data_IF_242932343060
#
_entry.id   IF_242932343060
#
_cell.length_a   1.000
_cell.length_b   1.000
_cell.length_c   1.000
_cell.angle_alpha   90.00
_cell.angle_beta   90.00
_cell.angle_gamma   90.00
#
_symmetry.space_group_name_H-M   'P 1'
#
loop_
_entity.id
_entity.type
_entity.pdbx_description
1 polymer ?
#
# COMPACT_ATOMS: atom_id res chain seq x y z
N UNK A 1 -5.94 -26.94 -6.37
CA UNK A 1 -5.21 -25.68 -6.59
C UNK A 1 -5.33 -24.24 -5.95
N UNK A 2 -4.08 -22.97 -5.83
CA UNK A 2 -4.70 -22.28 -5.29
C UNK A 2 -4.70 -21.25 -6.79
N UNK A 3 -5.74 -20.16 -6.52
CA UNK A 3 -5.67 -19.40 -7.28
C UNK A 3 -4.70 -18.35 -7.51
N UNK A 4 -4.26 -18.04 -8.90
CA UNK A 4 -3.23 -17.18 -9.50
C UNK A 4 -3.47 -16.05 -8.86
N UNK A 5 -2.79 -15.34 -7.78
CA UNK A 5 -2.42 -13.98 -7.56
C UNK A 5 -2.10 -13.28 -8.81
N UNK A 6 -3.16 -11.95 -8.55
CA UNK A 6 -2.83 -10.77 -9.49
C UNK A 6 -2.17 -10.03 -8.76
N UNK A 7 -2.01 -8.44 -9.61
CA UNK A 7 -1.64 -7.36 -8.96
C UNK A 7 -2.24 -5.92 -9.38
N UNK A 8 -2.75 -5.22 -8.81
CA UNK A 8 -3.43 -4.60 -8.35
C UNK A 8 -2.74 -2.67 -7.91
N UNK A 9 -3.16 -1.67 -8.85
CA UNK A 9 -2.52 -0.47 -8.32
C UNK A 9 -3.84 0.14 -8.41
N UNK A 10 -4.29 1.01 -7.05
CA UNK A 10 -5.32 1.92 -6.81
C UNK A 10 -4.40 3.41 -6.70
N UNK A 11 -4.37 4.07 -7.72
CA UNK A 11 -3.78 5.56 -7.92
C UNK A 11 -4.68 6.77 -7.85
N UNK A 12 -4.49 7.62 -8.33
CA UNK A 12 -5.10 9.28 -8.39
C UNK A 12 -5.23 9.97 -7.58
N UNK A 13 -5.65 11.08 -7.50
CA UNK A 13 -5.66 12.60 -6.56
C UNK A 13 -6.77 12.12 -5.68
N UNK A 14 -7.77 11.36 -6.12
CA UNK A 14 -8.80 10.96 -4.99
C UNK A 14 -8.53 10.09 -3.68
N UNK A 15 -9.84 10.49 -2.75
CA UNK A 15 -9.75 10.02 -1.57
C UNK A 15 -10.44 8.58 -1.85
N UNK A 16 -9.57 7.13 -1.42
CA UNK A 16 -10.46 5.98 -1.31
C UNK A 16 -9.08 4.94 -1.76
N UNK A 17 -8.01 5.30 -2.60
CA UNK A 17 -7.09 4.25 -2.83
C UNK A 17 -6.86 3.15 -1.47
N UNK A 18 -6.47 3.85 0.15
CA UNK A 18 -6.44 2.71 1.34
C UNK A 18 -7.38 2.18 1.66
N UNK A 19 -9.10 2.77 1.04
CA UNK A 19 -9.91 2.08 2.32
C UNK A 19 -10.28 0.63 0.99
N UNK A 20 -10.18 1.49 -0.39
CA UNK A 20 -10.20 -0.37 -1.22
C UNK A 20 -9.80 -1.30 -0.72
N UNK A 21 -8.34 -1.27 -0.22
CA UNK A 21 -7.45 -1.76 0.38
C UNK A 21 -7.70 -2.66 1.24
N UNK A 22 -8.36 -1.65 2.64
CA UNK A 22 -8.77 -2.18 3.66
C UNK A 22 -9.71 -3.05 3.26
N UNK A 23 -10.73 -2.86 2.51
CA UNK A 23 -12.25 -3.40 2.01
C UNK A 23 -12.01 -4.83 1.08
N UNK A 24 -10.93 -4.78 0.36
CA UNK A 24 -10.05 -6.01 -0.10
C UNK A 24 -9.62 -7.03 0.83
N UNK A 25 -8.73 -6.14 1.97
CA UNK A 25 -8.53 -7.34 3.47
C UNK A 25 -9.85 -8.00 4.61
N UNK A 26 -10.39 -7.11 4.37
CA UNK A 26 -11.99 -7.65 5.32
C UNK A 26 -12.56 -8.71 4.21
N UNK A 27 -12.46 -8.87 3.23
CA UNK A 27 -12.96 -9.73 2.40
C UNK A 27 -12.48 -10.77 2.56
N UNK A 28 -10.99 -10.70 1.86
CA UNK A 28 -10.03 -11.88 2.08
C UNK A 28 -10.28 -12.68 3.40
N UNK A 29 -10.12 -12.12 4.51
CA UNK A 29 -10.40 -12.31 5.78
C UNK A 29 -11.68 -13.30 6.25
N UNK A 30 -13.01 -12.56 5.44
CA UNK A 30 -14.19 -13.58 5.42
C UNK A 30 -14.55 -14.91 5.16
N UNK A 31 -13.06 -14.83 3.58
CA UNK A 31 -13.07 -16.54 3.36
C UNK A 31 -11.30 -16.79 4.02
N UNK A 32 -10.73 -16.70 5.03
CA UNK A 32 -10.07 -17.36 5.71
C UNK A 32 -8.48 -17.32 5.30
N UNK A 33 -8.46 -16.30 3.86
CA UNK A 33 -7.10 -15.76 3.23
C UNK A 33 -6.33 -15.19 4.10
N UNK A 34 -5.31 -15.40 4.24
CA UNK A 34 -4.56 -14.93 5.10
C UNK A 34 -3.88 -13.47 4.55
N UNK A 35 -4.15 -12.26 4.91
CA UNK A 35 -3.85 -10.56 4.69
C UNK A 35 -2.47 -10.25 5.59
N UNK A 36 -1.10 -9.79 4.78
CA UNK A 36 -0.27 -8.68 5.14
C UNK A 36 -0.63 -7.27 4.49
N UNK A 37 -1.05 -6.58 5.41
CA UNK A 37 -1.20 -5.04 5.90
C UNK A 37 0.34 -4.17 5.83
N UNK A 38 1.15 -3.65 4.55
CA UNK A 38 2.09 -3.30 4.96
C UNK A 38 2.18 -1.42 4.21
N UNK A 39 1.79 -0.89 5.31
CA UNK A 39 2.39 0.98 5.57
C UNK A 39 3.62 1.55 5.49
N UNK A 40 3.95 2.00 3.83
CA UNK A 40 4.82 2.91 3.76
C UNK A 40 4.29 4.23 4.54
N UNK A 41 5.59 5.07 4.60
CA UNK A 41 5.11 6.61 4.74
C UNK A 41 5.26 7.47 6.33
N UNK A 42 3.53 6.68 6.30
CA UNK A 42 3.05 7.77 7.69
C UNK A 42 2.92 6.46 8.17
N UNK A 43 2.58 6.20 9.85
CA UNK A 43 1.58 5.55 10.71
C UNK A 43 0.16 5.89 10.71
N UNK A 44 -0.47 4.80 10.09
CA UNK A 44 -2.21 5.35 10.39
C UNK A 44 -2.26 4.80 12.08
N UNK A 45 -3.67 5.57 11.94
CA UNK A 45 -4.25 5.80 13.20
C UNK A 45 -5.01 4.38 13.25
N UNK A 46 -5.96 3.90 11.62
CA UNK A 46 -6.57 2.46 11.66
C UNK A 46 -5.75 1.55 12.03
N UNK A 47 -4.49 1.19 12.51
CA UNK A 47 -3.55 -0.05 12.77
C UNK A 47 -4.12 -1.10 13.59
N UNK A 48 -4.80 -0.17 14.95
CA UNK A 48 -5.54 -0.70 15.71
C UNK A 48 -6.33 -1.47 15.42
N UNK A 49 -7.28 -1.25 14.40
CA UNK A 49 -8.56 -1.88 14.57
C UNK A 49 -7.97 -2.83 12.79
N UNK A 50 -6.64 -2.36 12.20
CA UNK A 50 -6.37 -3.86 11.11
C UNK A 50 -6.03 -4.43 12.29
N UNK A 51 -5.14 -4.52 13.21
CA UNK A 51 -4.69 -5.55 13.85
C UNK A 51 -5.51 -6.64 14.56
N UNK A 52 -7.10 -6.20 14.89
CA UNK A 52 -8.27 -6.90 15.16
C UNK A 52 -8.64 -7.77 13.79
N UNK A 53 -9.11 -7.31 12.90
CA UNK A 53 -9.30 -8.29 11.78
C UNK A 53 -8.59 -9.36 11.37
N UNK A 54 -9.14 -10.76 11.69
CA UNK A 54 -9.03 -12.16 11.67
C UNK A 54 -8.20 -11.96 10.33
N UNK A 55 -6.73 -12.83 10.54
CA UNK A 55 -6.07 -13.64 9.35
C UNK A 55 -5.69 -12.33 9.08
N UNK A 56 -5.50 -11.06 9.46
CA UNK A 56 -4.48 -9.81 8.37
C UNK A 56 -4.00 -9.48 9.87
N UNK A 57 -2.51 -9.60 9.23
CA UNK A 57 -0.95 -8.96 10.02
C UNK A 57 -0.90 -7.79 9.33
N UNK A 58 -0.43 -6.92 10.28
CA UNK A 58 0.07 -5.21 9.94
C UNK A 58 1.59 -4.83 10.53
N UNK A 59 2.27 -4.44 9.71
CA UNK A 59 3.47 -3.85 9.77
C UNK A 59 3.22 -2.20 9.45
N UNK A 60 4.06 -1.65 10.04
CA UNK A 60 4.59 0.35 9.66
C UNK A 60 5.60 0.30 9.37
N UNK A 61 6.61 0.73 8.14
CA UNK A 61 7.17 1.27 8.08
C UNK A 61 7.47 2.74 7.35
N UNK A 62 7.18 3.64 8.44
CA UNK A 62 6.86 5.05 8.09
C UNK A 62 7.31 5.63 9.47
N UNK A 63 7.48 7.10 9.90
CA UNK A 63 7.30 7.58 10.76
C UNK A 63 6.21 7.95 11.06
N UNK A 64 6.23 8.66 12.38
CA UNK A 64 4.92 9.66 13.45
C UNK A 64 4.83 10.86 12.52
N UNK A 65 5.79 11.56 11.82
CA UNK A 65 5.89 12.64 11.43
C UNK A 65 5.69 12.68 10.14
N UNK A 66 4.46 13.74 9.54
CA UNK A 66 4.89 13.92 7.98
C UNK A 66 6.27 14.23 7.16
N UNK A 67 6.45 13.41 6.09
CA UNK A 67 7.60 13.44 5.23
C UNK A 67 7.45 14.79 4.17
N UNK A 68 8.07 15.77 4.13
CA UNK A 68 8.44 17.23 3.01
C UNK A 68 8.86 16.17 1.90
N UNK A 69 8.84 16.33 0.42
CA UNK A 69 9.36 15.88 -0.49
C UNK A 69 11.17 16.55 -0.41
N UNK A 70 10.77 17.80 -0.12
CA UNK A 70 11.74 18.87 0.32
C UNK A 70 12.86 18.60 1.07
N UNK A 71 12.56 18.07 1.78
CA UNK A 71 12.69 17.98 3.49
C UNK A 71 13.12 16.49 3.81
N UNK A 72 13.40 15.39 3.08
CA UNK A 72 13.20 13.89 3.23
C UNK A 72 14.60 13.58 3.61
N UNK A 73 15.26 13.34 5.39
CA UNK A 73 16.08 12.73 5.69
C UNK A 73 16.38 11.22 5.17
N UNK A 74 17.94 10.63 5.58
CA UNK A 74 18.73 9.64 5.76
C UNK A 74 17.35 8.67 6.44
N UNK A 75 17.16 8.83 7.27
CA UNK A 75 16.10 7.92 8.19
C UNK A 75 14.90 7.46 7.59
N UNK A 76 14.34 8.51 6.90
CA UNK A 76 13.17 8.33 5.87
C UNK A 76 13.46 7.01 4.95
N UNK A 77 14.74 7.52 4.10
CA UNK A 77 15.32 6.47 3.34
C UNK A 77 15.41 5.12 3.85
N UNK A 78 16.07 4.60 4.67
CA UNK A 78 16.61 4.12 5.80
C UNK A 78 15.26 2.62 6.33
N UNK A 79 14.31 3.23 6.83
CA UNK A 79 12.92 2.75 6.84
C UNK A 79 12.04 2.45 5.90
N UNK A 80 12.11 2.96 4.89
CA UNK A 80 11.59 2.48 3.63
C UNK A 80 12.12 1.48 3.15
N UNK A 81 13.79 1.31 3.31
CA UNK A 81 14.61 0.41 2.33
C UNK A 81 14.27 -1.30 3.17
N UNK A 82 14.27 -1.03 4.45
CA UNK A 82 14.00 -1.71 5.77
C UNK A 82 12.52 -2.59 5.28
N UNK A 83 11.63 -1.63 5.08
CA UNK A 83 10.15 -2.35 4.50
C UNK A 83 9.93 -3.28 3.82
N UNK A 84 10.90 -2.43 2.44
CA UNK A 84 11.31 -2.87 0.88
C UNK A 84 11.92 -4.74 1.27
N UNK A 85 12.81 -4.32 1.95
CA UNK A 85 13.33 -5.80 2.39
C UNK A 85 12.86 -6.70 2.68
N UNK A 86 11.67 -6.08 3.96
CA UNK A 86 10.72 -7.16 4.82
C UNK A 86 9.25 -7.54 3.38
N UNK A 87 8.98 -6.24 3.03
CA UNK A 87 8.23 -7.25 1.97
C UNK A 87 8.83 -8.31 0.93
N UNK A 88 9.86 -8.06 0.49
CA UNK A 88 10.67 -9.01 -0.49
C UNK A 88 10.43 -10.01 0.47
N UNK A 89 11.17 -10.28 1.14
CA UNK A 89 10.52 -11.77 2.64
C UNK A 89 9.86 -12.14 2.32
N UNK A 90 8.77 -11.59 3.02
CA UNK A 90 7.31 -12.21 2.88
C UNK A 90 6.77 -12.37 2.00
N UNK A 91 6.57 -11.93 0.80
CA UNK A 91 6.10 -12.10 -0.73
C UNK A 91 6.82 -13.44 -1.19
N UNK A 92 7.97 -13.65 -1.16
CA UNK A 92 8.85 -14.75 -1.49
C UNK A 92 8.32 -15.95 -0.41
N UNK A 93 8.24 -15.65 0.40
CA UNK A 93 7.55 -17.27 1.36
C UNK A 93 6.72 -17.28 1.32
N UNK A 94 6.11 -16.53 0.61
CA UNK A 94 4.57 -17.34 -0.16
C UNK A 94 3.31 -17.85 1.23
N UNK A 95 3.31 -16.95 2.33
CA UNK A 95 2.91 -17.35 3.51
C UNK A 95 1.38 -16.82 3.49
N UNK A 96 1.28 -15.64 2.95
CA UNK A 96 0.53 -15.10 2.76
C UNK A 96 -0.53 -15.03 1.33
N UNK A 97 -2.12 -14.87 1.25
CA UNK A 97 -2.61 -15.03 0.22
C UNK A 97 -2.89 -13.60 -0.84
N UNK A 98 -2.87 -12.61 0.27
CA UNK A 98 -3.05 -11.23 -0.25
C UNK A 98 -1.93 -10.51 0.70
N UNK A 99 -0.75 -9.41 -0.27
CA UNK A 99 -0.31 -8.47 0.37
C UNK A 99 -0.62 -7.21 -0.28
N UNK A 100 -1.04 -6.22 0.76
CA UNK A 100 -0.94 -4.76 0.85
C UNK A 100 0.22 -3.52 1.26
N UNK A 101 0.67 -2.97 0.14
CA UNK A 101 1.55 -2.15 0.05
C UNK A 101 1.05 -0.74 -0.28
N UNK A 102 0.42 -0.46 1.24
CA UNK A 102 -0.47 1.27 1.39
C UNK A 102 0.86 2.06 1.29
N UNK A 103 0.61 3.04 0.25
CA UNK A 103 1.56 4.81 0.40
C UNK A 103 2.92 4.04 -0.98
N UNK A 104 3.27 2.80 -1.08
CA UNK A 104 4.19 2.55 -1.73
C UNK A 104 4.76 3.08 -2.72
N UNK A 105 3.72 3.47 -3.69
CA UNK A 105 4.06 4.27 -4.93
C UNK A 105 4.47 5.83 -4.36
N UNK A 106 3.41 5.91 -3.40
CA UNK A 106 4.08 7.69 -2.70
C UNK A 106 5.66 7.48 -2.07
N UNK A 107 5.86 6.34 -1.73
CA UNK A 107 7.47 5.81 -1.23
C UNK A 107 8.27 5.98 -2.46
N UNK A 108 8.20 5.82 -3.61
CA UNK A 108 8.99 5.91 -4.99
C UNK A 108 8.90 7.25 -5.64
N UNK A 109 7.35 7.92 -5.32
CA UNK A 109 7.53 9.39 -6.10
C UNK A 109 8.70 10.61 -4.93
N UNK A 110 8.63 9.96 -4.00
CA UNK A 110 9.03 11.07 -2.85
C UNK A 110 11.00 10.46 -3.02
N UNK A 111 10.89 9.74 -3.84
CA UNK A 111 12.62 8.52 -3.50
C UNK A 111 12.82 7.88 -2.84
N UNK A 112 12.45 7.61 -1.71
CA UNK A 112 12.74 6.50 -0.73
C UNK A 112 12.97 5.77 -1.14
N UNK A 113 12.45 4.53 -2.36
CA UNK A 113 12.28 3.87 -3.14
C UNK A 113 12.52 3.95 -4.50
N UNK A 114 13.18 2.83 -5.18
CA UNK A 114 13.48 2.73 -6.42
C UNK A 114 12.39 1.65 -7.28
N UNK A 115 11.42 2.66 -7.98
CA UNK A 115 10.75 2.27 -9.03
C UNK A 115 11.20 0.56 -9.22
N UNK A 116 12.22 0.53 -9.91
CA UNK A 116 13.27 -0.73 -10.14
C UNK A 116 12.94 -1.92 -9.49
N UNK A 117 12.80 -1.24 -8.04
CA UNK A 117 12.71 -2.58 -7.08
C UNK A 117 11.21 -2.78 -6.75
N UNK A 118 10.19 -2.05 -7.22
CA UNK A 118 9.47 -2.21 -6.88
C UNK A 118 8.77 -3.09 -8.37
N UNK A 119 8.81 -3.15 -9.56
CA UNK A 119 8.73 -3.74 -10.57
C UNK A 119 9.13 -5.04 -10.58
N UNK A 120 10.40 -5.41 -9.59
CA UNK A 120 11.36 -6.95 -9.56
C UNK A 120 10.33 -7.42 -8.15
N UNK A 121 9.99 -6.50 -7.84
CA UNK A 121 8.94 -7.22 -6.82
C UNK A 121 8.08 -7.80 -6.88
N UNK A 122 7.37 -7.05 -8.04
CA UNK A 122 5.52 -7.71 -8.83
C UNK A 122 6.15 -8.71 -9.58
N UNK A 123 7.36 -8.55 -10.59
CA UNK A 123 7.80 -9.92 -11.31
C UNK A 123 7.98 -11.21 -10.47
N UNK A 124 8.74 -11.09 -9.13
CA UNK A 124 9.13 -12.55 -8.88
C UNK A 124 8.25 -12.58 -7.70
N UNK A 125 7.25 -12.17 -7.64
CA UNK A 125 5.94 -12.39 -6.63
C UNK A 125 5.40 -14.21 -6.91
N UNK A 126 5.37 -15.12 -5.62
CA UNK A 126 4.89 -16.12 -6.00
C UNK A 126 3.51 -15.78 -6.80
N UNK A 127 3.59 -17.27 -7.61
CA UNK A 127 1.93 -17.17 -8.48
C UNK A 127 0.67 -16.99 -7.49
N UNK A 128 0.92 -17.71 -6.82
CA UNK A 128 -0.80 -17.41 -5.77
C UNK A 128 -0.68 -16.67 -4.77
N UNK A 129 0.35 -15.21 -4.72
CA UNK A 129 0.51 -13.76 -3.96
C UNK A 129 0.07 -12.76 -4.84
N UNK A 130 -1.43 -12.35 -4.12
CA UNK A 130 -1.99 -11.26 -4.49
C UNK A 130 -1.05 -9.80 -3.85
N UNK A 131 -1.53 -9.29 -4.75
CA UNK A 131 -0.85 -7.42 -4.67
C UNK A 131 -1.37 -6.44 -4.10
N UNK A 132 -1.75 -5.85 -3.47
CA UNK A 132 -2.12 -4.27 -3.85
C UNK A 132 -1.06 -3.25 -3.51
N UNK A 133 -1.19 -2.59 -4.64
CA UNK A 133 -0.09 -1.26 -4.55
C UNK A 133 -1.21 -0.32 -4.30
N UNK A 134 -1.03 0.85 -3.46
CA UNK A 134 -1.37 2.34 -3.27
C UNK A 134 -0.39 3.24 -3.26
N UNK A 135 -1.32 4.45 -3.99
CA UNK A 135 -0.84 5.79 -4.02
C UNK A 135 -0.74 6.76 -4.70
N UNK A 136 -0.39 7.91 -4.92
CA UNK A 136 -0.75 9.03 -5.76
C UNK A 136 0.32 8.50 -6.90
N UNK A 137 0.05 9.35 -8.55
CA UNK A 137 0.87 8.91 -9.54
C UNK A 137 1.75 7.90 -10.24
N UNK A 138 0.98 7.08 -9.95
CA UNK A 138 1.71 5.53 -10.43
C UNK A 138 2.42 5.83 -11.43
N UNK A 139 3.44 5.55 -12.11
CA UNK A 139 4.23 5.58 -13.50
C UNK A 139 3.39 4.91 -14.47
N UNK A 140 3.74 5.09 -15.47
CA UNK A 140 3.48 3.92 -16.91
C UNK A 140 3.78 2.21 -16.61
N UNK A 141 5.19 2.52 -16.33
CA UNK A 141 5.77 1.18 -15.73
C UNK A 141 5.08 0.40 -14.57
N UNK A 142 4.93 1.22 -13.98
CA UNK A 142 3.72 0.29 -12.79
C UNK A 142 2.58 -0.19 -13.55
N UNK A 143 1.75 0.99 -14.13
CA UNK A 143 0.89 0.56 -14.74
C UNK A 143 0.59 -0.85 -15.26
N UNK A 144 1.59 -0.40 -16.59
CA UNK A 144 1.80 -1.96 -17.43
C UNK A 144 2.02 -3.21 -16.24
N UNK A 145 2.58 -2.85 -15.44
CA UNK A 145 2.94 -3.86 -15.17
C UNK A 145 2.05 -5.03 -14.12
N UNK A 146 0.66 -4.05 -13.73
CA UNK A 146 -0.33 -4.28 -13.02
C UNK A 146 -1.58 -5.16 -13.72
N UNK A 147 -1.93 -5.97 -13.56
CA UNK A 147 -3.13 -6.39 -13.99
C UNK A 147 -4.80 -5.68 -13.86
N UNK A 148 -5.00 -5.13 -12.47
CA UNK A 148 -5.57 -4.02 -12.37
C UNK A 148 -5.01 -2.44 -11.69
N UNK A 149 -5.63 -1.81 -12.55
CA UNK A 149 -5.41 -0.38 -12.60
C UNK A 149 -7.16 0.44 -12.22
N UNK A 150 -7.47 1.02 -11.26
CA UNK A 150 -7.74 1.93 -10.97
C UNK A 150 -7.63 3.35 -10.43
N UNK A 151 -8.03 4.31 -10.93
CA UNK A 151 -7.76 5.66 -10.69
C UNK A 151 -8.71 6.25 -10.08
N UNK A 152 -8.73 6.56 -8.86
CA UNK A 152 -9.45 7.29 -7.99
C UNK A 152 -9.21 8.99 -8.75
N UNK A 153 -10.12 9.40 -9.45
CA UNK A 153 -9.92 11.03 -9.75
C UNK A 153 -10.63 11.83 -8.51
N UNK A 154 -9.97 12.96 -8.03
CA UNK A 154 -10.86 14.10 -7.69
C UNK A 154 -11.61 14.67 -8.01
N UNK A 155 -12.99 14.31 -8.46
CA UNK A 155 -14.24 15.09 -8.62
C UNK A 155 -14.79 16.56 -7.59
N UNK A 156 -14.43 15.76 -6.55
CA UNK A 156 -14.51 17.08 -5.74
C UNK A 156 -14.00 16.63 -4.62
N UNK A 157 -13.65 17.35 -3.09
CA UNK A 157 -13.25 17.05 -2.05
C UNK A 157 -13.24 18.24 -0.87
N UNK A 158 -14.18 17.87 0.10
CA UNK A 158 -14.43 18.89 1.35
C UNK A 158 -13.56 19.66 1.54
N UNK A 159 -11.98 19.50 1.48
CA UNK A 159 -10.83 19.87 1.62
C UNK A 159 -10.71 21.39 0.67
N UNK A 160 -11.46 21.23 -0.62
CA UNK A 160 -10.92 22.62 -1.48
C UNK A 160 -12.36 23.65 -1.44
N UNK A 161 -13.49 23.07 -0.03
CA UNK A 161 -13.83 24.05 1.04
C UNK A 161 -13.32 24.01 2.54
N UNK A 162 -12.38 24.22 2.45
CA UNK A 162 -11.86 24.53 3.52
C UNK A 162 -12.17 23.53 4.80
N UNK A 163 -12.52 22.50 4.71
CA UNK A 163 -13.32 21.42 5.66
C UNK A 163 -11.87 20.82 5.82
N UNK A 164 -11.62 20.61 7.57
CA UNK A 164 -10.07 19.82 8.14
C UNK A 164 -10.82 18.37 7.74
N UNK A 165 -9.76 16.91 8.14
CA UNK A 165 -10.04 16.26 8.43
C UNK A 165 -10.87 15.66 9.46
N UNK A 166 -12.13 14.64 9.41
CA UNK A 166 -13.20 14.10 10.22
C UNK A 166 -12.59 12.81 10.50
N UNK A 167 -12.38 12.59 11.73
CA UNK A 167 -12.67 11.71 13.34
C UNK A 167 -13.77 10.50 12.46
N UNK A 168 -13.36 9.18 12.05
CA UNK A 168 -14.07 8.31 11.88
C UNK A 168 -14.08 8.44 9.79
N UNK A 169 -13.81 9.50 9.43
CA UNK A 169 -14.15 9.17 8.31
C UNK A 169 -12.89 9.22 7.48
N UNK A 170 -11.61 10.41 7.19
CA UNK A 170 -10.50 10.89 7.07
C UNK A 170 -9.08 10.48 8.01
N UNK A 171 -9.55 10.25 9.27
CA UNK A 171 -9.08 9.15 9.96
C UNK A 171 -9.16 8.81 11.34
#
# INVERSE_FOLDING_TARGET
MKLKGLVHIYTGEGRGKTSIALGTALRAARYGLKTYFIQFMKTSKERKTIKQIKNVAYKCFGQKKWIYKNKIKQIDKKIAERGLKFVESIVQKGNYDLVILDEIIMAVWFGLLKEKDILTLIEKKPEHVELILTGRGASKRLINAADYVSEIKKVKHPYDKGILARRGIDY
#
